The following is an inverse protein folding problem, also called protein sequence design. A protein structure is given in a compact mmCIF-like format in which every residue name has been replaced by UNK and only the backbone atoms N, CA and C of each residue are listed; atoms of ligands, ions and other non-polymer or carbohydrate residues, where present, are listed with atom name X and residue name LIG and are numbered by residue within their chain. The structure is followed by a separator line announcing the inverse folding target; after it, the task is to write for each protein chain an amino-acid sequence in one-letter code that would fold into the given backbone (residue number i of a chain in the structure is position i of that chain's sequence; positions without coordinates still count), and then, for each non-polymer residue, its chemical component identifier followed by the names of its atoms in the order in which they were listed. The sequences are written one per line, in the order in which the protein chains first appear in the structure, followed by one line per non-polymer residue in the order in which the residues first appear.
data_IF_080790719014
#
_entry.id   IF_080790719014
#
_cell.length_a   1.000
_cell.length_b   1.000
_cell.length_c   1.000
_cell.angle_alpha   90.00
_cell.angle_beta   90.00
_cell.angle_gamma   90.00
#
_symmetry.space_group_name_H-M   'P 1'
#
loop_
_entity.id
_entity.type
_entity.pdbx_description
1 polymer ?
#
# COMPACT_ATOMS: atom_id res chain seq x y z
N UNK A 1 1.81 -5.62 0.21
CA UNK A 1 1.11 -4.92 -1.00
C UNK A 1 1.30 -5.89 -1.90
N UNK A 2 1.84 -7.44 -2.42
CA UNK A 2 1.97 -7.75 -3.63
C UNK A 2 3.09 -7.50 -4.54
N UNK A 3 3.69 -8.09 -5.21
CA UNK A 3 4.82 -8.06 -6.01
C UNK A 3 4.64 -8.03 -7.70
N UNK A 4 5.43 -6.60 -8.44
CA UNK A 4 4.66 -6.46 -9.87
C UNK A 4 5.42 -7.51 -10.56
N UNK A 5 4.57 -7.80 -11.90
CA UNK A 5 5.09 -8.68 -12.99
C UNK A 5 5.13 -8.06 -14.23
N UNK A 6 5.91 -8.15 -14.91
CA UNK A 6 6.00 -8.02 -16.61
C UNK A 6 6.53 -9.27 -17.31
N UNK A 7 5.98 -9.06 -18.63
CA UNK A 7 6.08 -10.19 -19.39
C UNK A 7 7.01 -10.02 -20.73
N UNK A 8 7.67 -10.16 -21.05
CA UNK A 8 8.54 -10.05 -22.53
C UNK A 8 9.19 -10.84 -23.53
N UNK A 9 9.02 -10.90 -24.91
CA UNK A 9 9.99 -12.03 -25.47
C UNK A 9 11.18 -11.94 -24.95
N UNK A 10 11.81 -10.60 -24.12
CA UNK A 10 12.98 -10.27 -23.99
C UNK A 10 13.78 -10.44 -22.27
N UNK A 11 14.23 -10.34 -21.92
CA UNK A 11 14.46 -9.69 -20.14
C UNK A 11 13.54 -8.91 -19.90
N UNK A 12 12.98 -8.70 -19.23
CA UNK A 12 12.10 -7.39 -18.09
C UNK A 12 12.66 -7.16 -16.88
N UNK A 13 13.00 -6.04 -16.60
CA UNK A 13 13.19 -5.24 -15.30
C UNK A 13 12.03 -4.52 -15.06
N UNK A 14 11.95 -4.29 -13.46
CA UNK A 14 10.82 -3.96 -13.17
C UNK A 14 11.38 -2.45 -11.97
N UNK A 15 10.26 -1.62 -11.77
CA UNK A 15 11.43 -0.44 -10.92
C UNK A 15 9.93 0.11 -10.49
N UNK A 16 9.64 0.62 -8.98
CA UNK A 16 8.93 1.26 -8.53
C UNK A 16 9.17 2.38 -7.99
N UNK A 17 8.33 3.42 -8.55
CA UNK A 17 7.99 4.72 -7.20
C UNK A 17 6.69 5.03 -6.26
N UNK A 18 6.76 5.72 -5.55
CA UNK A 18 5.47 5.50 -4.77
C UNK A 18 5.31 6.82 -4.30
N UNK A 19 4.19 7.34 -4.31
CA UNK A 19 3.77 8.91 -3.97
C UNK A 19 2.41 8.46 -2.79
N UNK A 20 2.25 9.94 -2.02
CA UNK A 20 1.23 9.26 -1.21
C UNK A 20 2.04 9.69 0.47
N UNK A 21 0.96 9.19 1.17
CA UNK A 21 1.37 8.98 2.56
C UNK A 21 0.83 8.34 3.72
N UNK A 22 0.93 8.08 4.56
CA UNK A 22 0.42 7.57 5.93
C UNK A 22 0.79 8.67 6.95
N UNK A 23 -0.30 8.45 8.45
CA UNK A 23 0.22 9.17 9.24
C UNK A 23 0.94 8.35 9.99
N UNK A 24 0.95 8.72 11.38
CA UNK A 24 2.08 8.01 12.43
C UNK A 24 0.97 6.95 13.11
N UNK A 25 -0.24 6.32 12.62
CA UNK A 25 -0.96 5.04 12.87
C UNK A 25 -0.50 4.26 11.56
N UNK A 26 -0.22 4.92 10.66
CA UNK A 26 -0.24 4.11 9.29
C UNK A 26 -1.50 4.27 8.25
N UNK A 27 -2.38 4.67 8.81
CA UNK A 27 -3.47 5.26 8.26
C UNK A 27 -3.36 5.95 6.95
N UNK A 28 -4.01 5.80 5.95
CA UNK A 28 -3.84 6.88 5.21
C UNK A 28 -4.11 6.27 3.46
N UNK A 29 -3.32 6.69 2.45
CA UNK A 29 -3.36 6.20 1.22
C UNK A 29 -1.77 6.42 0.08
N UNK A 30 -1.39 5.76 -0.14
CA UNK A 30 -0.44 5.91 -1.49
C UNK A 30 -0.75 5.39 -2.62
N UNK A 31 0.11 5.32 -3.73
CA UNK A 31 0.18 5.20 -5.38
C UNK A 31 1.40 4.34 -5.17
N UNK A 32 1.62 3.20 -6.06
CA UNK A 32 2.62 2.28 -6.72
C UNK A 32 2.90 2.54 -7.92
N UNK A 33 3.89 2.85 -8.41
CA UNK A 33 3.68 3.27 -9.62
C UNK A 33 4.84 2.60 -10.42
N UNK A 34 4.50 1.44 -11.23
CA UNK A 34 5.36 0.54 -11.98
C UNK A 34 6.14 1.22 -13.18
N UNK A 35 6.90 0.88 -13.42
CA UNK A 35 7.72 1.01 -15.04
C UNK A 35 8.58 -0.57 -15.52
N UNK A 36 7.89 -1.07 -16.39
CA UNK A 36 8.78 -2.32 -16.72
C UNK A 36 9.65 -2.00 -18.03
N UNK A 37 11.17 -2.33 -18.02
CA UNK A 37 11.89 -2.17 -19.26
C UNK A 37 12.35 -3.57 -19.50
N UNK A 38 12.44 -3.28 -20.66
CA UNK A 38 12.65 -4.60 -21.90
C UNK A 38 14.50 -4.38 -22.23
N UNK A 39 15.27 -5.61 -22.53
CA UNK A 39 16.34 -5.59 -22.69
C UNK A 39 16.90 -4.77 -23.61
N UNK A 40 16.16 -3.60 -24.66
CA UNK A 40 16.64 -2.61 -25.20
C UNK A 40 16.10 -1.53 -24.69
N UNK A 41 16.19 -1.59 -23.37
CA UNK A 41 15.46 -0.39 -22.52
C UNK A 41 14.38 0.30 -23.09
N UNK A 42 13.45 -0.26 -23.64
CA UNK A 42 12.51 0.40 -24.00
C UNK A 42 11.18 0.59 -22.76
N UNK A 43 10.53 1.29 -22.65
CA UNK A 43 9.29 1.05 -20.87
C UNK A 43 7.68 0.80 -21.80
N UNK A 44 7.44 0.06 -20.66
CA UNK A 44 5.82 0.18 -21.06
C UNK A 44 5.55 1.75 -21.13
N UNK A 45 4.50 1.17 -22.21
CA UNK A 45 3.89 2.54 -22.54
C UNK A 45 2.66 2.85 -21.88
N UNK A 46 1.89 1.92 -21.00
CA UNK A 46 1.02 2.66 -20.47
C UNK A 46 1.44 2.27 -19.01
N UNK A 47 0.39 3.42 -18.32
CA UNK A 47 1.01 3.50 -16.88
C UNK A 47 0.38 2.33 -15.93
N UNK A 48 1.25 1.31 -15.27
CA UNK A 48 0.91 0.30 -14.31
C UNK A 48 1.10 0.96 -12.86
N UNK A 49 -0.32 1.20 -12.44
CA UNK A 49 -0.13 1.77 -11.13
C UNK A 49 -1.38 1.15 -9.94
N UNK A 50 -0.94 0.89 -8.70
CA UNK A 50 -1.72 0.31 -7.52
C UNK A 50 -2.07 1.48 -6.62
N UNK A 51 -3.21 1.96 -6.27
CA UNK A 51 -3.65 2.46 -5.54
C UNK A 51 -4.12 1.49 -4.29
N UNK A 52 -3.45 2.17 -2.79
CA UNK A 52 -3.27 1.17 -2.01
C UNK A 52 -4.17 2.51 -0.60
N UNK A 53 -4.93 1.84 0.29
CA UNK A 53 -5.42 2.96 1.15
C UNK A 53 -5.76 1.45 2.24
N UNK A 54 -5.21 2.50 3.58
CA UNK A 54 -4.64 1.63 4.81
C UNK A 54 -6.09 2.37 5.70
N UNK A 55 -6.99 1.42 6.07
CA UNK A 55 -7.77 1.92 6.94
C UNK A 55 -7.29 1.96 8.62
N UNK A 56 -7.84 2.52 9.62
CA UNK A 56 -7.46 2.22 11.03
C UNK A 56 -8.82 1.58 11.16
N UNK A 57 -8.83 0.26 12.14
CA UNK A 57 -9.61 -0.49 12.49
C UNK A 57 -9.58 -0.36 14.29
N UNK A 58 -10.59 -0.12 14.86
CA UNK A 58 -10.52 0.04 16.18
C UNK A 58 -11.49 -0.76 17.00
N UNK A 59 -11.33 -1.60 17.57
CA UNK A 59 -12.62 -2.00 18.53
C UNK A 59 -11.93 -2.13 20.30
N UNK A 60 -12.13 -0.63 20.50
CA UNK A 60 -12.48 -0.77 21.42
C UNK A 60 -13.32 -1.11 22.21
N UNK A 61 -13.36 -1.77 24.08
CA UNK A 61 -14.54 -1.93 24.52
C UNK A 61 -13.68 -1.35 26.04
N UNK A 62 -14.30 -0.31 26.72
CA UNK A 62 -14.02 0.18 28.67
C UNK A 62 -15.24 -0.59 28.91
N UNK A 63 -14.98 -1.08 29.79
CA UNK A 63 -15.67 -1.90 30.91
C UNK A 63 -15.35 -0.80 32.32
N UNK A 64 -16.29 -0.11 32.75
CA UNK A 64 -16.65 0.30 34.17
C UNK A 64 -16.29 -0.85 34.97
N UNK A 65 -15.59 -0.69 36.02
CA UNK A 65 -16.18 -1.56 37.68
C UNK A 65 -17.23 -1.03 38.03
N UNK A 66 -18.09 -1.84 38.93
CA UNK A 66 -19.03 -1.65 39.61
C UNK A 66 -18.70 0.17 40.83
N UNK A 67 -19.63 0.30 40.85
CA UNK A 67 -18.95 2.02 41.87
C UNK A 67 -18.89 1.58 43.13
N UNK A 68 -18.11 1.98 44.57
CA UNK A 68 -17.75 1.95 45.49
C UNK A 68 -18.97 2.25 46.62
N UNK A 69 -19.80 2.74 46.14
CA UNK A 69 -21.02 3.05 46.77
C UNK A 69 -22.56 2.10 47.27
N UNK A 70 -21.80 0.59 47.16
CA UNK A 70 -22.41 -0.64 47.62
C UNK A 70 -22.54 -1.20 49.11
N UNK A 71 -22.59 -0.49 50.17
CA UNK A 71 -22.82 -0.92 51.32
C UNK A 71 -23.49 1.08 51.96
#
# INVERSE_FOLDING_TARGET
FGAAAGVDNCEVTITETITGNVNSCGVGSFTRTFTATDGQGLTNVQVCQQRITVYGIHDYRITFPTDEEGT
#
